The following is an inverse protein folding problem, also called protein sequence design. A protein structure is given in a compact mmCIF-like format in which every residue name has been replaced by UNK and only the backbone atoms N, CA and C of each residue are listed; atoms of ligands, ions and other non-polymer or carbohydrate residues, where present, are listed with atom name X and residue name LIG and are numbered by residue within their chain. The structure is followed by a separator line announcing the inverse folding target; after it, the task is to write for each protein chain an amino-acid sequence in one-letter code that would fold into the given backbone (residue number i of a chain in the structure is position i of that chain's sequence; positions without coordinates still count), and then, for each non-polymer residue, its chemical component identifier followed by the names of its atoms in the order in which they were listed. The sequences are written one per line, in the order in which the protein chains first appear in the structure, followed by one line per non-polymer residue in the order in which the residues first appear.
data_IF_355783448337
#
_entry.id   IF_355783448337
#
_cell.length_a   1.000
_cell.length_b   1.000
_cell.length_c   1.000
_cell.angle_alpha   90.00
_cell.angle_beta   90.00
_cell.angle_gamma   90.00
#
_symmetry.space_group_name_H-M   'P 1'
#
loop_
_entity.id
_entity.type
_entity.pdbx_description
1 polymer ?
#
# COMPACT_ATOMS: atom_id res chain seq x y z
N UNK A 1 16.99 -72.72 40.48
CA UNK A 1 17.26 -72.39 39.67
C UNK A 1 16.70 -70.97 39.27
N UNK A 2 16.84 -70.08 39.59
CA UNK A 2 16.15 -68.85 39.38
C UNK A 2 17.18 -67.96 39.02
N UNK A 3 17.41 -67.50 37.63
CA UNK A 3 18.32 -66.39 36.71
C UNK A 3 17.36 -64.87 37.18
N UNK A 4 17.85 -64.61 37.94
CA UNK A 4 17.34 -63.02 38.06
C UNK A 4 18.10 -62.08 36.99
N UNK A 5 16.89 -61.61 36.73
CA UNK A 5 16.98 -60.74 35.50
C UNK A 5 18.38 -59.59 35.86
N UNK A 6 19.48 -59.61 35.26
CA UNK A 6 20.21 -58.28 35.64
C UNK A 6 20.45 -57.45 34.40
N UNK A 7 19.63 -56.86 34.06
CA UNK A 7 19.96 -55.58 33.67
C UNK A 7 19.46 -54.80 34.37
N UNK A 8 20.29 -54.39 35.11
CA UNK A 8 20.04 -52.77 36.59
C UNK A 8 20.29 -51.90 35.35
N UNK A 9 19.26 -51.22 34.96
CA UNK A 9 19.49 -50.48 33.90
C UNK A 9 19.53 -48.80 34.53
N UNK A 10 20.95 -48.57 34.99
CA UNK A 10 21.65 -47.57 35.86
C UNK A 10 21.99 -47.14 34.75
N UNK A 11 21.43 -45.86 33.95
CA UNK A 11 22.56 -44.90 33.10
C UNK A 11 23.62 -44.58 34.16
N UNK A 12 24.95 -44.32 33.60
CA UNK A 12 25.98 -44.24 34.04
C UNK A 12 25.77 -42.28 34.12
N UNK A 13 26.41 -41.82 35.06
CA UNK A 13 26.38 -40.05 35.04
C UNK A 13 27.30 -39.36 33.56
N UNK A 14 28.29 -40.09 33.32
CA UNK A 14 28.38 -39.80 31.83
C UNK A 14 27.25 -39.73 30.32
N UNK A 15 26.80 -40.59 30.36
CA UNK A 15 25.78 -40.99 29.38
C UNK A 15 24.20 -40.12 29.99
N UNK A 16 23.79 -39.54 31.38
CA UNK A 16 22.70 -38.55 31.61
C UNK A 16 23.68 -37.21 31.29
N UNK A 17 24.58 -36.83 31.24
CA UNK A 17 26.00 -35.26 31.12
C UNK A 17 25.28 -35.62 29.29
N UNK A 18 25.58 -36.22 28.44
CA UNK A 18 25.66 -36.47 27.38
C UNK A 18 24.38 -36.10 26.90
N UNK A 19 23.39 -37.12 27.00
CA UNK A 19 22.13 -36.91 26.74
C UNK A 19 20.98 -35.31 27.29
N UNK A 20 22.23 -34.92 28.28
CA UNK A 20 21.22 -33.91 28.43
C UNK A 20 21.86 -32.42 27.88
N UNK A 21 23.32 -32.63 27.35
CA UNK A 21 24.13 -31.73 26.60
C UNK A 21 22.78 -31.83 25.16
N UNK A 22 22.88 -33.00 24.58
CA UNK A 22 21.84 -32.80 23.87
C UNK A 22 20.16 -32.60 23.66
N UNK A 23 19.61 -32.66 24.85
CA UNK A 23 18.22 -31.84 24.75
C UNK A 23 18.36 -30.85 25.04
N UNK A 24 19.86 -29.95 25.64
CA UNK A 24 19.69 -28.52 25.70
C UNK A 24 20.36 -27.94 23.97
N UNK A 25 21.51 -28.56 23.58
CA UNK A 25 21.44 -28.50 21.84
C UNK A 25 20.21 -28.53 21.20
N UNK A 26 19.46 -29.74 20.98
CA UNK A 26 17.70 -29.92 20.22
C UNK A 26 16.82 -28.58 20.94
N UNK A 27 16.72 -28.49 22.24
CA UNK A 27 15.99 -27.22 22.96
C UNK A 27 16.87 -25.94 21.95
N UNK A 28 17.84 -25.44 21.71
CA UNK A 28 18.78 -24.35 21.31
C UNK A 28 17.67 -24.68 19.79
N UNK A 29 18.12 -25.67 18.60
CA UNK A 29 17.83 -25.72 17.73
C UNK A 29 16.33 -25.54 17.25
N UNK A 30 15.24 -26.04 18.26
CA UNK A 30 14.16 -25.75 18.13
C UNK A 30 13.40 -24.72 18.51
N UNK A 31 13.92 -23.89 19.22
CA UNK A 31 13.98 -22.43 19.74
C UNK A 31 14.60 -21.78 18.59
N UNK A 32 15.67 -21.53 17.52
CA UNK A 32 16.07 -21.23 16.70
C UNK A 32 15.34 -21.19 15.52
N UNK A 33 14.51 -22.41 15.00
CA UNK A 33 13.61 -22.90 14.25
C UNK A 33 12.26 -22.32 14.29
N UNK A 34 11.78 -22.08 15.51
CA UNK A 34 10.47 -21.57 15.78
C UNK A 34 10.71 -20.34 15.46
N UNK A 35 11.56 -19.44 15.73
CA UNK A 35 12.08 -17.60 15.93
C UNK A 35 12.40 -17.35 14.43
N UNK A 36 12.82 -18.19 13.33
CA UNK A 36 12.92 -18.43 11.94
C UNK A 36 11.74 -18.35 11.32
N UNK A 37 11.10 -19.34 12.10
CA UNK A 37 10.00 -19.10 11.25
C UNK A 37 8.42 -18.02 11.57
N UNK A 38 8.75 -17.79 12.98
CA UNK A 38 8.18 -16.70 13.13
C UNK A 38 8.77 -14.86 12.73
N UNK A 39 9.75 -15.23 12.50
CA UNK A 39 10.38 -14.16 11.61
C UNK A 39 9.44 -14.09 10.25
N UNK A 40 10.09 -15.81 9.45
CA UNK A 40 9.35 -15.37 7.95
C UNK A 40 7.87 -15.01 8.43
N UNK A 41 6.71 -15.21 8.85
CA UNK A 41 5.68 -15.01 9.40
C UNK A 41 5.38 -13.54 9.32
N UNK A 42 5.73 -13.00 10.19
CA UNK A 42 5.62 -11.68 10.40
C UNK A 42 6.46 -11.02 8.87
N UNK A 43 7.23 -11.03 8.55
CA UNK A 43 7.64 -10.59 6.88
C UNK A 43 6.88 -10.79 5.77
N UNK A 44 5.99 -11.94 5.91
CA UNK A 44 4.73 -12.55 4.79
C UNK A 44 3.76 -11.28 5.44
N UNK A 45 3.49 -11.31 6.75
CA UNK A 45 1.94 -9.85 6.91
C UNK A 45 2.28 -8.79 6.56
N UNK A 46 3.88 -8.43 7.09
CA UNK A 46 4.09 -7.08 6.71
C UNK A 46 4.13 -6.71 5.35
N UNK A 47 4.46 -8.18 4.34
CA UNK A 47 4.59 -7.72 2.99
C UNK A 47 2.80 -7.78 2.75
N UNK A 48 2.03 -8.15 2.95
CA UNK A 48 0.58 -8.34 2.70
C UNK A 48 0.20 -6.85 3.03
N UNK A 49 0.27 -6.69 3.92
CA UNK A 49 -0.18 -5.15 4.65
C UNK A 49 0.10 -3.96 4.10
N UNK A 50 1.28 -4.08 3.55
CA UNK A 50 1.89 -3.06 2.70
C UNK A 50 1.27 -3.51 1.29
N UNK A 51 1.19 -4.24 0.74
CA UNK A 51 0.80 -4.33 -0.35
C UNK A 51 -0.94 -4.29 -0.65
N UNK A 52 -1.78 -4.18 0.52
CA UNK A 52 -2.84 -3.58 0.51
C UNK A 52 -3.64 -2.29 0.76
N UNK A 53 -1.92 -1.90 1.57
CA UNK A 53 -1.93 -0.31 1.71
C UNK A 53 -2.08 0.79 0.37
N UNK A 54 -0.99 -0.22 -0.80
CA UNK A 54 -0.52 0.70 -1.59
C UNK A 54 -1.57 0.43 -2.77
N UNK A 55 -1.91 -0.96 -2.72
CA UNK A 55 -3.06 -0.78 -3.39
C UNK A 55 -4.60 0.28 -3.49
N UNK A 56 -5.01 0.42 -2.26
CA UNK A 56 -6.05 1.69 -1.60
C UNK A 56 -5.42 2.60 -1.87
N UNK A 57 -4.25 3.08 -1.81
CA UNK A 57 -3.82 4.49 -1.88
C UNK A 57 -3.60 4.74 -3.65
N UNK A 58 -3.41 3.84 -3.91
CA UNK A 58 -3.30 3.92 -5.47
C UNK A 58 -4.66 4.07 -6.27
N UNK A 59 -5.89 3.41 -5.94
CA UNK A 59 -7.46 3.00 -6.32
C UNK A 59 -7.77 4.85 -5.81
N UNK A 60 -7.53 5.09 -4.34
CA UNK A 60 -8.01 6.34 -3.90
C UNK A 60 -7.48 7.78 -5.21
N UNK A 61 -6.32 7.69 -5.21
CA UNK A 61 -5.44 8.53 -5.94
C UNK A 61 -6.12 8.80 -7.21
N UNK A 62 -5.96 7.77 -7.90
CA UNK A 62 -6.70 7.19 -9.53
C UNK A 62 -8.02 7.84 -9.11
N UNK A 63 -8.97 7.47 -8.31
CA UNK A 63 -10.45 7.91 -8.21
C UNK A 63 -10.31 9.68 -8.08
N UNK A 64 -9.64 10.21 -7.54
CA UNK A 64 -9.56 11.62 -7.55
C UNK A 64 -8.90 12.31 -8.65
N UNK A 65 -7.99 11.76 -9.24
CA UNK A 65 -7.63 12.48 -10.59
C UNK A 65 -8.73 11.90 -11.83
N UNK A 66 -9.03 10.87 -11.99
CA UNK A 66 -9.93 10.51 -13.25
C UNK A 66 -11.55 11.45 -13.19
N UNK A 67 -11.59 11.79 -12.48
CA UNK A 67 -13.30 13.06 -12.06
C UNK A 67 -12.60 14.57 -12.72
N UNK A 68 -11.26 14.50 -12.97
CA UNK A 68 -10.58 15.75 -13.61
C UNK A 68 -9.71 15.79 -14.58
N UNK A 69 -9.19 14.34 -15.29
CA UNK A 69 -8.58 14.40 -16.51
C UNK A 69 -8.93 13.11 -17.40
N UNK A 70 -9.88 13.47 -18.72
CA UNK A 70 -9.81 12.64 -19.41
C UNK A 70 -8.44 11.80 -20.06
N UNK A 71 -8.40 11.05 -20.59
CA UNK A 71 -6.99 10.39 -21.16
C UNK A 71 -6.69 11.10 -22.74
N UNK A 72 -4.94 11.89 -22.18
CA UNK A 72 -3.82 11.78 -23.37
C UNK A 72 -3.42 10.57 -23.84
N UNK A 73 -4.63 10.57 -25.09
CA UNK A 73 -3.64 9.71 -26.41
C UNK A 73 -2.88 10.49 -27.61
N UNK A 74 -1.56 9.95 -27.35
CA UNK A 74 -1.11 10.47 -28.27
C UNK A 74 -0.79 9.23 -29.38
N UNK A 75 -1.45 9.52 -30.78
CA UNK A 75 -1.27 8.90 -31.36
C UNK A 75 -2.70 7.87 -32.20
N UNK A 76 -3.19 8.30 -33.49
CA UNK A 76 -4.14 7.98 -34.01
C UNK A 76 -4.25 6.96 -34.30
N UNK A 77 -5.90 5.38 -33.46
CA UNK A 77 -5.91 4.39 -33.79
C UNK A 77 -6.31 4.11 -35.00
N UNK A 78 -6.34 2.83 -35.71
CA UNK A 78 -7.44 2.36 -36.57
C UNK A 78 -7.77 0.78 -36.23
N UNK A 79 -7.26 0.11 -35.13
CA UNK A 79 -7.17 -1.02 -34.82
C UNK A 79 -8.43 -0.60 -33.81
N UNK A 80 -9.62 -1.62 -33.94
CA UNK A 80 -10.90 -1.85 -33.03
C UNK A 80 -10.11 -1.54 -31.25
N UNK A 81 -11.07 -0.68 -30.97
CA UNK A 81 -10.50 -1.15 -29.23
C UNK A 81 -10.67 -1.69 -28.54
N UNK A 82 -10.99 -2.85 -28.82
CA UNK A 82 -11.32 -4.33 -28.05
C UNK A 82 -9.63 -5.21 -28.13
N UNK A 83 -8.86 -5.03 -29.15
CA UNK A 83 -7.33 -5.66 -29.02
C UNK A 83 -6.34 -5.23 -28.11
N UNK A 84 -6.83 -3.36 -28.07
CA UNK A 84 -6.00 -2.91 -26.74
C UNK A 84 -6.30 -3.06 -25.76
N UNK A 85 -7.10 -2.96 -25.40
CA UNK A 85 -8.16 -3.68 -24.29
C UNK A 85 -7.60 -5.14 -24.00
N UNK A 86 -7.63 -6.18 -24.85
CA UNK A 86 -7.24 -7.65 -24.07
C UNK A 86 -5.80 -7.42 -24.12
N UNK A 87 -5.01 -6.81 -24.54
CA UNK A 87 -3.27 -6.83 -24.38
C UNK A 87 -3.14 -6.16 -22.93
N UNK A 88 -3.80 -4.94 -22.74
CA UNK A 88 -3.54 -4.17 -21.53
C UNK A 88 -3.97 -5.06 -20.20
N UNK A 89 -5.37 -5.49 -20.03
CA UNK A 89 -5.82 -6.91 -19.23
C UNK A 89 -5.11 -7.60 -19.02
N UNK A 90 -4.34 -7.91 -20.29
CA UNK A 90 -3.44 -9.44 -20.00
C UNK A 90 -2.18 -8.91 -18.99
N UNK A 91 -1.48 -8.05 -19.22
CA UNK A 91 -0.52 -7.70 -18.66
C UNK A 91 -0.89 -7.61 -17.23
N UNK A 92 -2.05 -6.67 -17.04
CA UNK A 92 -2.57 -6.15 -15.83
C UNK A 92 -2.45 -7.39 -15.29
N UNK A 93 -3.43 -8.35 -15.84
CA UNK A 93 -3.31 -10.01 -14.69
C UNK A 93 -2.83 -10.31 -14.75
N UNK A 94 -1.84 -11.10 -15.56
CA UNK A 94 -0.49 -11.43 -15.64
C UNK A 94 0.73 -11.26 -14.37
N UNK A 95 1.14 -9.69 -14.72
CA UNK A 95 2.30 -9.20 -14.76
C UNK A 95 3.07 -9.28 -15.30
N UNK A 96 3.17 -10.05 -16.35
CA UNK A 96 4.16 -9.95 -17.20
C UNK A 96 4.13 -8.82 -18.48
N UNK A 97 4.87 -9.01 -19.86
CA UNK A 97 4.84 -7.99 -21.00
C UNK A 97 3.66 -8.90 -21.39
N UNK A 98 2.36 -8.55 -22.56
CA UNK A 98 1.89 -9.28 -23.30
C UNK A 98 2.38 -8.56 -24.64
N UNK A 99 2.09 -9.61 -25.51
CA UNK A 99 2.79 -9.00 -26.76
C UNK A 99 1.37 -9.78 -27.92
N UNK A 100 1.13 -8.77 -28.76
CA UNK A 100 0.26 -9.42 -29.41
C UNK A 100 0.69 -9.51 -30.94
N UNK A 101 -0.81 -10.11 -31.92
CA UNK A 101 -0.22 -10.44 -33.12
C UNK A 101 -0.02 -9.19 -34.23
N UNK A 102 1.20 -9.33 -35.58
CA UNK A 102 1.73 -8.27 -36.43
C UNK A 102 -0.32 -7.87 -36.70
N UNK A 103 -0.57 -6.76 -36.74
CA UNK A 103 -1.20 -5.79 -37.39
C UNK A 103 -1.11 -5.27 -39.24
N UNK A 104 -2.25 -5.43 -39.34
CA UNK A 104 -2.48 -5.02 -40.89
C UNK A 104 -1.35 -3.35 -41.45
N UNK A 105 -1.02 -2.61 -39.92
CA UNK A 105 0.24 -1.76 -40.55
C UNK A 105 1.29 -2.19 -40.44
N UNK A 106 1.51 -3.61 -40.38
CA UNK A 106 3.04 -4.08 -40.24
C UNK A 106 3.94 -3.66 -38.95
N UNK A 107 3.07 -3.36 -37.94
CA UNK A 107 3.20 -3.28 -36.28
C UNK A 107 2.83 -4.46 -35.32
N UNK A 108 3.88 -4.59 -34.68
CA UNK A 108 3.40 -5.40 -33.70
C UNK A 108 3.45 -4.98 -32.10
N UNK A 109 2.00 -4.22 -31.38
CA UNK A 109 1.39 -3.74 -29.86
C UNK A 109 1.94 -4.79 -29.11
N UNK A 110 2.19 -4.41 -28.36
CA UNK A 110 2.50 -5.02 -27.00
C UNK A 110 2.78 -4.08 -25.34
N UNK A 111 2.08 -4.67 -24.73
CA UNK A 111 1.37 -3.88 -23.40
C UNK A 111 2.70 -4.16 -22.08
N UNK A 112 3.35 -3.77 -21.38
CA UNK A 112 3.98 -3.43 -20.66
C UNK A 112 3.26 -3.07 -19.05
N UNK A 113 3.48 -4.07 -18.18
CA UNK A 113 2.68 -4.26 -16.81
C UNK A 113 3.34 -2.81 -15.66
N UNK A 114 2.81 -2.16 -15.50
CA UNK A 114 3.07 -0.88 -14.53
C UNK A 114 3.24 -1.38 -12.84
N UNK A 115 4.70 -2.26 -12.29
CA UNK A 115 4.74 -2.84 -11.35
C UNK A 115 5.34 -2.08 -10.52
N UNK A 116 4.67 -2.19 -9.59
CA UNK A 116 5.59 -1.43 -8.07
C UNK A 116 5.47 -2.20 -6.60
N UNK A 117 6.21 -2.60 -6.10
CA UNK A 117 6.27 -3.58 -4.78
C UNK A 117 5.42 -4.71 -4.96
N UNK A 118 5.50 -5.60 -6.14
CA UNK A 118 5.24 -6.56 -6.59
C UNK A 118 3.28 -6.70 -6.87
N UNK A 119 2.86 -5.25 -6.82
CA UNK A 119 1.52 -5.04 -7.28
C UNK A 119 1.89 -4.35 -8.64
N UNK A 120 0.54 -4.70 -9.27
CA UNK A 120 0.05 -4.66 -10.89
C UNK A 120 -0.86 -2.91 -10.99
N UNK A 121 -0.23 -1.78 -11.11
CA UNK A 121 -0.84 -0.88 -10.98
C UNK A 121 -1.88 -0.12 -12.03
N UNK A 122 -0.87 -1.45 -13.85
CA UNK A 122 -2.07 -0.82 -14.66
C UNK A 122 -0.56 -1.38 -15.89
N UNK A 123 -1.18 -1.16 -16.97
CA UNK A 123 -0.11 -1.16 -18.31
C UNK A 123 -0.01 0.12 -18.97
N UNK A 124 0.96 0.17 -19.56
CA UNK A 124 1.43 0.62 -20.63
C UNK A 124 1.38 0.13 -22.25
N UNK A 125 0.30 0.63 -22.66
CA UNK A 125 1.30 -0.14 -24.24
C UNK A 125 1.37 0.45 -25.40
N UNK A 126 2.33 0.06 -26.52
CA UNK A 126 3.05 0.85 -27.40
C UNK A 126 2.59 0.09 -28.54
N UNK A 127 2.71 0.24 -30.01
CA UNK A 127 2.67 -0.52 -31.11
C UNK A 127 3.94 -0.07 -31.65
N UNK A 128 5.00 -1.36 -32.89
CA UNK A 128 6.05 -0.80 -33.44
C UNK A 128 6.36 -1.22 -34.72
N UNK A 129 6.88 -0.58 -35.65
CA UNK A 129 6.91 -1.31 -37.09
C UNK A 129 7.47 -3.00 -36.52
N UNK A 130 7.21 -3.47 -37.31
CA UNK A 130 7.77 -5.21 -37.43
C UNK A 130 9.34 -5.07 -37.52
N UNK A 131 9.49 -4.95 -38.45
CA UNK A 131 11.33 -4.20 -38.77
C UNK A 131 12.12 -3.80 -37.48
N UNK A 132 11.62 -3.14 -36.68
CA UNK A 132 12.05 -2.30 -35.54
C UNK A 132 11.41 -3.11 -34.23
N UNK A 133 10.36 -4.33 -33.94
CA UNK A 133 10.08 -5.15 -32.87
C UNK A 133 11.31 -5.80 -32.01
N UNK A 134 11.80 -6.13 -31.47
CA UNK A 134 12.99 -7.10 -30.58
C UNK A 134 12.29 -7.04 -29.49
N UNK A 135 12.85 -8.48 -28.89
CA UNK A 135 12.76 -8.36 -27.23
C UNK A 135 13.53 -7.86 -26.67
N UNK A 136 15.02 -7.10 -26.49
CA UNK A 136 15.50 -5.98 -26.56
C UNK A 136 14.59 -4.71 -26.20
N UNK A 137 13.57 -4.21 -26.81
CA UNK A 137 12.78 -2.92 -26.87
C UNK A 137 11.69 -3.46 -25.97
N UNK A 138 11.44 -4.80 -25.43
CA UNK A 138 10.44 -4.95 -24.51
C UNK A 138 11.11 -4.81 -23.32
N UNK A 139 12.28 -5.32 -23.43
CA UNK A 139 12.98 -5.32 -21.90
C UNK A 139 13.27 -3.92 -21.34
N UNK A 140 13.31 -3.21 -22.60
CA UNK A 140 14.06 -1.64 -22.19
C UNK A 140 12.34 -0.60 -21.91
N UNK A 141 11.36 -1.23 -22.61
CA UNK A 141 10.35 -0.84 -21.97
C UNK A 141 9.77 -0.87 -20.50
N UNK A 142 10.10 -2.30 -20.20
CA UNK A 142 9.73 -2.79 -18.88
C UNK A 142 10.60 -2.18 -18.08
N UNK A 143 12.19 -1.92 -18.26
CA UNK A 143 12.92 -0.86 -17.10
C UNK A 143 12.26 0.60 -17.23
N UNK A 144 12.26 0.96 -18.49
CA UNK A 144 11.22 2.37 -18.52
C UNK A 144 9.89 2.29 -17.46
N UNK A 145 9.07 1.40 -17.83
CA UNK A 145 7.75 1.28 -16.51
C UNK A 145 8.32 1.06 -15.62
N UNK A 146 9.16 0.19 -14.99
CA UNK A 146 9.18 -0.16 -13.94
C UNK A 146 10.20 1.23 -13.22
N UNK A 147 10.92 2.23 -13.72
CA UNK A 147 11.35 3.47 -13.42
C UNK A 147 10.38 4.90 -12.95
N UNK A 148 9.08 4.63 -13.95
CA UNK A 148 8.03 4.96 -14.07
C UNK A 148 7.05 5.13 -13.37
N UNK A 149 6.41 3.62 -12.32
CA UNK A 149 6.40 3.67 -11.59
C UNK A 149 7.05 3.94 -10.39
N UNK A 150 7.84 3.76 -9.96
CA UNK A 150 8.46 4.18 -8.67
C UNK A 150 8.20 6.21 -8.85
N UNK A 151 8.61 6.78 -10.15
CA UNK A 151 8.00 8.27 -9.77
C UNK A 151 6.85 8.75 -9.43
N UNK A 152 6.52 7.72 -10.13
CA UNK A 152 4.99 8.30 -10.06
C UNK A 152 4.61 7.98 -8.57
N UNK A 153 4.96 6.97 -7.86
CA UNK A 153 4.01 6.41 -6.45
C UNK A 153 5.26 7.72 -5.41
N UNK A 154 6.36 8.40 -5.80
CA UNK A 154 6.88 9.62 -5.20
C UNK A 154 6.23 10.84 -5.58
N UNK A 155 6.24 10.72 -6.50
CA UNK A 155 5.33 12.37 -6.81
C UNK A 155 3.43 12.29 -6.08
N UNK A 156 3.37 11.30 -6.34
CA UNK A 156 2.02 10.76 -5.02
C UNK A 156 2.37 11.23 -4.02
N UNK A 157 3.41 10.42 -3.45
CA UNK A 157 3.41 10.58 -1.76
C UNK A 157 3.95 11.73 -1.14
N UNK A 158 4.44 12.43 -2.23
CA UNK A 158 4.87 14.15 -1.86
C UNK A 158 3.57 14.95 -2.34
N UNK A 159 2.52 14.59 -3.11
CA UNK A 159 1.08 15.48 -2.96
C UNK A 159 0.65 15.49 -1.66
N UNK A 160 0.88 14.09 -1.55
CA UNK A 160 -0.11 13.90 0.14
C UNK A 160 0.84 14.28 1.27
N UNK A 161 2.12 14.50 1.16
CA UNK A 161 2.81 15.24 2.18
C UNK A 161 2.62 16.84 2.03
N UNK A 162 2.59 17.22 1.05
CA UNK A 162 2.25 18.38 0.66
C UNK A 162 0.69 18.69 0.86
N UNK A 163 -0.40 17.77 0.93
CA UNK A 163 -1.34 18.43 1.46
C UNK A 163 -1.46 18.15 3.08
N UNK A 164 -1.41 17.02 3.29
CA UNK A 164 -1.05 16.97 4.92
C UNK A 164 -0.58 18.56 5.25
N UNK A 165 0.70 18.87 4.90
CA UNK A 165 1.00 20.60 5.83
C UNK A 165 0.13 21.51 5.53
N UNK A 166 -0.45 21.73 4.26
CA UNK A 166 -1.22 22.49 3.91
C UNK A 166 -2.21 22.41 4.85
N UNK A 167 -3.18 21.54 5.63
CA UNK A 167 -4.26 20.74 6.08
C UNK A 167 -4.05 21.77 7.53
N UNK A 168 -2.96 21.15 7.87
CA UNK A 168 -1.83 21.05 9.47
C UNK A 168 -1.45 23.08 9.61
N UNK A 169 -1.40 23.39 8.85
CA UNK A 169 -1.07 24.59 8.68
C UNK A 169 -2.42 25.62 8.54
N UNK A 170 -3.25 25.16 8.36
CA UNK A 170 -4.94 25.82 7.95
C UNK A 170 -5.21 25.71 9.57
N UNK A 171 -5.31 24.53 10.34
CA UNK A 171 -5.75 23.98 11.34
C UNK A 171 -4.51 24.33 12.46
N UNK A 172 -3.67 25.00 12.64
CA UNK A 172 -2.81 25.70 13.26
C UNK A 172 -3.71 26.86 13.46
N UNK A 173 -3.54 27.72 11.76
CA UNK A 173 -4.28 28.97 11.92
C UNK A 173 -5.32 29.28 12.32
N UNK A 174 -6.47 28.54 12.34
CA UNK A 174 -7.55 28.60 12.91
C UNK A 174 -7.74 28.66 14.05
N UNK A 175 -6.15 27.82 15.11
CA UNK A 175 -6.36 27.36 16.73
C UNK A 175 -6.02 29.04 16.81
N UNK A 176 -4.82 29.13 16.34
CA UNK A 176 -4.04 30.43 16.74
C UNK A 176 -4.89 31.34 16.75
N UNK A 177 -5.72 32.23 15.86
CA UNK A 177 -7.06 33.16 15.59
C UNK A 177 -8.23 32.79 16.92
N UNK A 178 -8.50 31.38 17.12
CA UNK A 178 -9.61 30.99 18.31
C UNK A 178 -8.51 31.59 19.70
N UNK A 179 -7.76 30.78 19.71
CA UNK A 179 -6.68 31.25 21.43
C UNK A 179 -6.08 32.60 21.60
N UNK A 180 -6.47 33.41 20.68
CA UNK A 180 -6.11 34.84 20.66
C UNK A 180 -7.47 35.86 20.98
N UNK A 181 -8.57 35.26 21.14
CA UNK A 181 -9.54 35.75 21.61
C UNK A 181 -10.10 35.52 23.16
N UNK A 182 -10.21 36.39 23.93
CA UNK A 182 -10.78 36.31 25.44
C UNK A 182 -12.17 36.28 25.75
N UNK A 183 -12.82 36.53 24.67
CA UNK A 183 -14.33 36.71 25.09
C UNK A 183 -14.85 35.82 24.34
N UNK A 184 -15.69 34.98 24.57
CA UNK A 184 -16.57 33.60 24.36
C UNK A 184 -17.15 33.73 22.81
N UNK A 185 -17.69 34.85 22.82
CA UNK A 185 -18.61 35.70 21.91
C UNK A 185 -18.08 35.55 20.58
N UNK A 186 -16.64 36.24 20.76
CA UNK A 186 -15.77 36.16 19.61
C UNK A 186 -15.69 34.80 19.12
N UNK A 187 -14.90 34.44 20.09
CA UNK A 187 -14.12 32.80 19.65
C UNK A 187 -15.24 31.36 19.20
N UNK A 188 -16.69 32.13 19.70
CA UNK A 188 -17.69 31.33 18.02
C UNK A 188 -17.76 32.07 17.19
N UNK A 189 -17.95 32.93 16.74
CA UNK A 189 -17.89 33.72 15.24
C UNK A 189 -16.91 33.63 15.14
N UNK A 190 -15.29 33.73 15.67
CA UNK A 190 -14.27 33.14 15.02
C UNK A 190 -14.49 31.80 14.16
N UNK A 191 -14.22 30.97 15.41
CA UNK A 191 -14.99 29.27 15.03
C UNK A 191 -16.01 29.30 13.60
N UNK A 192 -17.10 29.65 13.89
CA UNK A 192 -18.11 29.41 12.93
C UNK A 192 -17.19 30.09 11.32
N UNK A 193 -16.85 31.37 11.63
CA UNK A 193 -16.34 31.91 9.95
C UNK A 193 -15.25 31.31 9.63
N UNK A 194 -14.26 30.46 10.17
CA UNK A 194 -13.08 30.32 10.04
C UNK A 194 -12.85 28.83 9.37
N UNK A 195 -13.91 27.92 10.35
CA UNK A 195 -14.38 26.14 10.07
C UNK A 195 -15.26 26.02 8.92
N UNK A 196 -16.62 27.26 8.30
CA UNK A 196 -17.05 27.44 7.29
C UNK A 196 -16.64 27.32 6.23
N UNK A 197 -15.30 28.46 6.26
CA UNK A 197 -14.46 28.66 5.05
C UNK A 197 -13.48 27.70 4.48
N UNK A 198 -12.86 26.72 6.01
CA UNK A 198 -12.14 25.83 5.93
C UNK A 198 -13.16 24.39 5.26
N UNK A 199 -13.98 24.14 5.14
CA UNK A 199 -14.40 23.15 5.02
C UNK A 199 -15.43 23.48 3.54
N UNK A 200 -15.25 24.86 2.96
CA UNK A 200 -16.21 25.05 1.80
C UNK A 200 -17.36 25.08 2.66
N UNK A 201 -18.10 24.70 3.68
CA UNK A 201 -19.82 24.46 4.10
C UNK A 201 -20.31 26.32 4.02
N UNK A 202 -21.70 25.52 3.53
CA UNK A 202 -22.51 27.10 3.24
C UNK A 202 -23.16 27.44 4.66
N UNK A 203 -23.09 26.86 5.55
CA UNK A 203 -23.38 26.69 6.64
C UNK A 203 -23.27 26.04 7.68
N UNK A 204 -22.85 26.56 8.92
CA UNK A 204 -22.37 26.30 10.29
C UNK A 204 -22.85 26.83 11.40
N UNK A 205 -22.99 26.04 12.33
CA UNK A 205 -23.85 25.77 12.91
C UNK A 205 -23.27 25.64 14.55
N UNK A 206 -23.29 25.86 15.72
CA UNK A 206 -22.59 25.70 16.52
C UNK A 206 -23.55 26.17 18.02
N UNK A 207 -23.98 25.01 18.62
CA UNK A 207 -24.76 24.63 19.78
C UNK A 207 -23.98 24.70 20.81
N UNK A 208 -24.53 25.49 22.14
CA UNK A 208 -23.20 25.04 23.52
C UNK A 208 -24.70 24.55 24.23
N UNK A 209 -24.65 23.50 24.90
CA UNK A 209 -25.49 22.73 25.74
C UNK A 209 -24.64 22.91 27.11
N UNK A 210 -25.50 23.80 27.62
CA UNK A 210 -25.05 23.54 29.49
C UNK A 210 -25.66 22.30 30.01
N UNK A 211 -24.77 21.54 30.41
CA UNK A 211 -25.21 20.10 30.74
C UNK A 211 -25.85 20.23 32.45
N UNK A 212 -27.10 20.68 32.51
CA UNK A 212 -27.30 20.84 33.73
C UNK A 212 -26.70 19.36 34.48
N UNK A 213 -25.89 19.24 35.84
CA UNK A 213 -25.99 18.52 36.90
C UNK A 213 -27.41 18.46 37.70
N UNK A 214 -28.01 16.79 37.26
CA UNK A 214 -29.44 16.54 38.06
C UNK A 214 -28.69 16.75 39.68
N UNK A 215 -29.17 17.51 40.11
CA UNK A 215 -29.22 17.55 41.58
C UNK A 215 -29.95 16.54 42.27
N UNK A 216 -29.49 15.49 42.36
CA UNK A 216 -29.96 13.87 43.18
C UNK A 216 -29.91 14.30 44.63
N UNK A 217 -30.62 15.55 44.96
CA UNK A 217 -30.66 16.04 46.30
C UNK A 217 -31.78 16.14 46.39
N UNK A 218 -32.63 15.37 46.87
CA UNK A 218 -34.07 16.03 47.28
C UNK A 218 -35.20 14.95 47.52
N UNK A 219 -35.11 13.78 47.88
CA UNK A 219 -35.80 13.39 49.35
C UNK A 219 -35.56 11.93 49.72
#
# INVERSE_FOLDING_TARGET
MDVQSKFSDSFTQDQINILQTMADQIAIAIENSLLYQESIRRLEELAESNRKQTQRAWQDYIHYQRQRQIISQAGVSSIPLTEYETLRQTATRTGKPAIGELTHRDTVPFAVPIQLRGQTLGAVQWELPEADFTHDKVLLAQELVNRLAISLDNARLFQESQRAIERERLVNDIAAKLTGQTDIDQILEVAVREVGQALRAPEVIINLSLQKEDDENGK
#
